data_IF_869215367408
#
_entry.id   IF_869215367408
#
_cell.length_a   1.000
_cell.length_b   1.000
_cell.length_c   1.000
_cell.angle_alpha   90.00
_cell.angle_beta   90.00
_cell.angle_gamma   90.00
#
_symmetry.space_group_name_H-M   'P 1'
#
loop_
_entity.id
_entity.type
_entity.pdbx_description
1 polymer ?
#
# COMPACT_ATOMS: atom_id res chain seq x y z
N UNK A 1 -0.17 66.87 -38.64
CA UNK A 1 -0.08 65.50 -39.25
C UNK A 1 0.17 64.18 -37.78
N UNK A 2 -0.47 63.64 -37.45
CA UNK A 2 -0.55 62.93 -36.51
C UNK A 2 -1.02 60.96 -37.51
N UNK A 3 0.48 60.34 -37.72
CA UNK A 3 0.59 59.20 -38.17
C UNK A 3 -0.32 58.34 -37.00
N UNK A 4 -1.76 57.75 -36.84
CA UNK A 4 -1.88 56.48 -36.21
C UNK A 4 -1.87 55.72 -36.24
N UNK A 5 -0.81 55.05 -35.48
CA UNK A 5 0.11 53.46 -35.72
C UNK A 5 -0.83 52.55 -35.44
N UNK A 6 -1.72 52.10 -36.41
CA UNK A 6 -2.12 50.78 -35.76
C UNK A 6 -1.91 49.55 -35.58
N UNK A 7 -1.86 49.24 -34.56
CA UNK A 7 -1.46 48.27 -33.44
C UNK A 7 -2.33 47.06 -34.34
N UNK A 8 -1.72 46.27 -35.15
CA UNK A 8 -1.66 45.05 -35.93
C UNK A 8 -2.30 43.75 -34.79
N UNK A 9 -3.07 44.03 -33.56
CA UNK A 9 -3.04 42.60 -32.97
C UNK A 9 -3.46 41.22 -34.12
N UNK A 10 -2.49 40.73 -34.57
CA UNK A 10 -2.79 39.40 -35.26
C UNK A 10 -2.81 38.04 -33.94
N UNK A 11 -4.80 38.25 -33.36
CA UNK A 11 -5.22 37.17 -32.53
C UNK A 11 -4.69 35.80 -33.39
N UNK A 12 -4.11 34.83 -32.08
CA UNK A 12 -3.92 33.99 -32.27
C UNK A 12 -4.88 33.25 -33.19
N UNK A 13 -5.11 32.21 -34.65
CA UNK A 13 -6.46 31.61 -34.85
C UNK A 13 -6.84 30.84 -33.90
N UNK A 14 -7.90 30.71 -33.40
CA UNK A 14 -8.84 29.57 -32.56
C UNK A 14 -8.79 28.39 -32.48
N UNK A 15 -7.95 28.31 -33.48
CA UNK A 15 -7.64 26.69 -34.30
C UNK A 15 -6.37 26.17 -33.08
N UNK A 16 -5.48 26.95 -33.09
CA UNK A 16 -4.26 27.02 -32.13
C UNK A 16 -4.67 26.97 -30.91
N UNK A 17 -5.58 27.57 -30.53
CA UNK A 17 -5.81 27.60 -29.02
C UNK A 17 -6.35 26.14 -28.47
N UNK A 18 -7.40 25.60 -29.09
CA UNK A 18 -7.81 24.20 -29.01
C UNK A 18 -7.07 23.07 -29.38
N UNK A 19 -6.46 23.12 -30.28
CA UNK A 19 -5.20 22.28 -30.30
C UNK A 19 -4.05 22.56 -28.95
N UNK A 20 -3.84 24.04 -28.66
CA UNK A 20 -3.01 24.03 -27.62
C UNK A 20 -3.30 23.10 -26.29
N UNK A 21 -4.64 23.34 -26.11
CA UNK A 21 -6.28 23.28 -25.02
C UNK A 21 -5.77 21.32 -24.96
N UNK A 22 -6.22 21.35 -26.15
CA UNK A 22 -6.07 19.42 -26.31
C UNK A 22 -4.64 18.78 -26.05
N UNK A 23 -3.41 19.78 -26.48
CA UNK A 23 -2.03 19.00 -26.21
C UNK A 23 -1.66 18.62 -24.37
N UNK A 24 -2.74 20.10 -24.53
CA UNK A 24 -2.13 20.15 -22.65
C UNK A 24 -2.98 19.15 -21.71
N UNK A 25 -3.79 19.00 -21.91
CA UNK A 25 -4.52 17.93 -21.42
C UNK A 25 -4.19 16.09 -21.71
N UNK A 26 -4.20 16.23 -22.70
CA UNK A 26 -3.14 15.00 -23.02
C UNK A 26 -2.33 14.51 -22.19
N UNK A 27 -1.12 15.52 -21.96
CA UNK A 27 0.24 15.63 -21.45
C UNK A 27 -0.31 15.58 -19.79
N UNK A 28 -1.23 16.16 -18.92
CA UNK A 28 -1.52 16.18 -18.03
C UNK A 28 -1.87 14.27 -17.70
N UNK A 29 -2.99 14.38 -18.56
CA UNK A 29 -3.65 12.69 -18.67
C UNK A 29 -1.77 11.48 -18.57
N UNK A 30 -1.43 12.34 -19.55
CA UNK A 30 -0.32 11.17 -19.47
C UNK A 30 0.62 11.05 -18.57
N UNK A 31 0.84 12.34 -17.99
CA UNK A 31 1.66 12.84 -16.72
C UNK A 31 0.89 12.12 -15.52
N UNK A 32 -0.04 12.28 -15.45
CA UNK A 32 -0.79 11.35 -14.29
C UNK A 32 -1.11 10.09 -13.70
N UNK A 33 -0.79 9.39 -15.35
CA UNK A 33 -0.88 8.09 -15.65
C UNK A 33 0.76 7.40 -15.12
N UNK A 34 1.99 7.96 -15.76
CA UNK A 34 3.14 7.87 -15.42
C UNK A 34 3.20 7.67 -13.97
N UNK A 35 2.82 9.02 -13.24
CA UNK A 35 2.92 9.57 -12.01
C UNK A 35 2.17 8.42 -11.07
N UNK A 36 1.01 8.09 -11.30
CA UNK A 36 0.43 6.61 -10.44
C UNK A 36 1.27 5.54 -10.50
N UNK A 37 1.77 5.18 -11.59
CA UNK A 37 2.78 4.31 -12.09
C UNK A 37 4.06 3.85 -11.28
N UNK A 38 4.61 5.23 -11.06
CA UNK A 38 5.91 5.31 -10.09
C UNK A 38 5.57 5.21 -8.11
N UNK A 39 4.39 5.55 -8.26
CA UNK A 39 4.00 5.32 -7.09
C UNK A 39 4.17 3.94 -6.15
N UNK A 40 3.59 2.84 -6.93
CA UNK A 40 3.18 1.75 -6.65
C UNK A 40 4.57 0.75 -7.01
N UNK A 41 5.64 0.86 -8.22
CA UNK A 41 6.23 0.08 -8.67
C UNK A 41 7.48 -0.55 -7.31
N UNK A 42 7.68 -0.18 -6.32
CA UNK A 42 8.34 -0.96 -5.34
C UNK A 42 7.44 -1.95 -4.44
N UNK A 43 6.33 -1.57 -3.80
CA UNK A 43 5.07 -2.31 -3.88
C UNK A 43 4.99 -3.34 -4.19
N UNK A 44 4.95 -3.39 -5.82
CA UNK A 44 4.29 -4.01 -7.07
C UNK A 44 5.58 -5.13 -6.76
N UNK A 45 6.92 -4.67 -6.74
CA UNK A 45 8.28 -5.47 -6.88
C UNK A 45 8.24 -6.09 -5.49
N UNK A 46 7.53 -6.18 -4.56
CA UNK A 46 8.20 -6.48 -3.12
C UNK A 46 7.39 -7.56 -2.79
N UNK A 47 5.73 -7.01 -3.00
CA UNK A 47 4.72 -8.13 -2.94
C UNK A 47 4.67 -9.22 -4.52
N UNK A 48 4.87 -8.52 -5.21
CA UNK A 48 4.26 -9.03 -6.57
C UNK A 48 2.35 -8.27 -6.73
N UNK A 49 2.01 -8.84 -8.36
CA UNK A 49 1.12 -8.70 -8.55
C UNK A 49 -0.34 -9.20 -7.83
N UNK A 50 0.17 -10.52 -7.54
CA UNK A 50 -0.76 -11.40 -6.95
C UNK A 50 -1.10 -11.27 -5.59
N UNK A 51 -0.08 -10.70 -4.25
CA UNK A 51 -0.26 -10.33 -3.25
C UNK A 51 -0.90 -8.96 -3.41
N UNK A 52 -0.39 -7.98 -3.93
CA UNK A 52 -0.72 -6.50 -4.34
C UNK A 52 -2.53 -6.50 -4.25
N UNK A 53 -2.80 -7.74 -5.47
CA UNK A 53 -4.67 -7.55 -5.82
C UNK A 53 -4.99 -8.46 -4.51
N UNK A 54 -4.33 -9.49 -3.93
CA UNK A 54 -5.18 -9.97 -2.44
C UNK A 54 -5.15 -8.65 -1.98
N UNK A 55 -4.64 -8.06 -1.59
CA UNK A 55 -4.22 -6.47 -0.12
C UNK A 55 -5.40 -5.86 -0.69
N UNK A 56 -5.64 -5.20 -2.19
CA UNK A 56 -6.58 -4.42 -2.47
C UNK A 56 -7.82 -4.99 -2.53
N UNK A 57 -8.18 -6.38 -3.00
CA UNK A 57 -9.65 -6.45 -3.10
C UNK A 57 -10.53 -7.67 -2.22
N UNK A 58 -9.68 -8.35 -1.66
CA UNK A 58 -9.78 -9.29 -1.15
C UNK A 58 -10.90 -9.69 -0.06
N UNK A 59 -12.23 -10.23 -0.41
CA UNK A 59 -13.36 -10.35 0.36
C UNK A 59 -14.10 -10.22 1.67
N UNK A 60 -12.49 -11.27 2.16
CA UNK A 60 -12.30 -11.51 3.32
C UNK A 60 -11.01 -11.17 4.07
N UNK A 61 -10.89 -10.43 5.01
CA UNK A 61 -9.13 -10.46 6.05
C UNK A 61 -9.05 -10.52 7.34
N UNK A 62 -8.48 -11.49 7.71
CA UNK A 62 -8.53 -11.51 9.16
C UNK A 62 -7.26 -10.86 9.86
N UNK A 63 -6.97 -10.43 11.26
CA UNK A 63 -6.39 -10.23 12.19
C UNK A 63 -5.71 -11.24 12.96
N UNK A 64 -4.06 -11.67 12.64
CA UNK A 64 -3.42 -12.75 13.76
C UNK A 64 -2.74 -12.15 14.60
N UNK A 65 -3.18 -12.78 15.93
CA UNK A 65 -1.52 -12.46 16.80
C UNK A 65 -0.76 -13.43 16.38
N UNK A 66 0.42 -13.12 16.66
CA UNK A 66 1.49 -13.96 16.53
C UNK A 66 2.19 -14.40 17.87
N UNK A 67 2.96 -15.26 17.95
CA UNK A 67 3.68 -15.57 19.18
C UNK A 67 5.24 -16.13 18.32
N UNK A 68 6.06 -15.64 19.11
CA UNK A 68 7.55 -15.89 18.74
C UNK A 68 7.65 -17.56 18.28
N UNK A 69 8.33 -17.72 17.18
CA UNK A 69 8.39 -18.35 16.27
C UNK A 69 8.56 -19.88 17.00
N UNK A 70 7.58 -20.63 16.43
CA UNK A 70 7.91 -22.14 16.50
C UNK A 70 9.05 -23.09 15.70
N UNK A 71 9.20 -24.57 15.91
CA UNK A 71 10.34 -25.03 15.07
C UNK A 71 10.39 -25.08 13.66
N UNK A 72 11.11 -24.19 12.82
CA UNK A 72 11.01 -23.74 11.68
C UNK A 72 11.00 -22.45 10.98
N UNK A 73 10.83 -21.29 11.71
CA UNK A 73 11.00 -20.09 11.71
C UNK A 73 9.43 -19.72 11.58
N UNK A 74 7.97 -20.39 11.21
CA UNK A 74 7.14 -19.97 10.96
C UNK A 74 6.11 -19.30 12.05
N UNK A 75 5.64 -18.35 12.29
CA UNK A 75 5.03 -17.56 13.31
C UNK A 75 3.89 -18.21 13.20
N UNK A 76 3.83 -18.76 14.40
CA UNK A 76 1.72 -19.02 14.66
C UNK A 76 1.63 -18.45 15.45
N UNK A 77 -0.20 -18.27 14.59
CA UNK A 77 -1.53 -17.56 14.79
C UNK A 77 -1.77 -17.82 16.23
N UNK A 78 -1.79 -17.40 17.22
CA UNK A 78 -2.71 -17.03 18.75
C UNK A 78 -3.88 -17.22 18.72
N UNK A 79 -4.10 -16.17 17.83
CA UNK A 79 -5.70 -15.75 17.73
C UNK A 79 -6.02 -15.49 16.60
N UNK A 80 -7.04 -15.45 16.07
CA UNK A 80 -7.72 -14.89 14.81
C UNK A 80 -9.06 -13.98 14.78
N UNK A 81 -8.38 -12.79 14.06
CA UNK A 81 -9.97 -12.05 14.45
C UNK A 81 -10.50 -11.76 13.00
N UNK A 82 -11.87 -12.03 12.73
CA UNK A 82 -12.35 -11.12 11.27
C UNK A 82 -12.38 -9.50 11.65
N UNK A 83 -11.10 -8.92 10.43
CA UNK A 83 -11.57 -7.62 10.16
C UNK A 83 -12.16 -7.34 9.12
N UNK A 84 -12.79 -7.80 8.16
CA UNK A 84 -13.38 -7.45 6.78
C UNK A 84 -14.11 -6.30 6.97
N UNK A 85 -14.97 -6.11 8.07
CA UNK A 85 -15.88 -4.84 8.20
C UNK A 85 -15.11 -3.53 9.24
N UNK A 86 -13.85 -3.39 9.64
CA UNK A 86 -13.11 -3.26 10.51
C UNK A 86 -12.93 -1.68 10.03
N UNK A 87 -13.68 -0.31 10.62
CA UNK A 87 -13.41 0.75 10.11
C UNK A 87 -11.94 1.46 9.83
N UNK A 88 -11.61 1.99 8.60
CA UNK A 88 -10.11 2.02 8.28
C UNK A 88 -9.73 1.17 7.39
N UNK A 89 -10.25 -0.08 7.26
CA UNK A 89 -9.55 -1.43 6.38
C UNK A 89 -9.04 -0.42 5.44
N UNK A 90 -10.09 -0.01 4.52
CA UNK A 90 -10.11 0.09 3.21
C UNK A 90 -8.79 1.33 2.72
N UNK A 91 -8.47 2.69 3.95
CA UNK A 91 -7.51 3.07 4.05
C UNK A 91 -6.16 2.76 4.04
N UNK A 92 -6.18 1.10 5.20
CA UNK A 92 -5.28 0.62 5.07
C UNK A 92 -4.71 -0.29 4.62
N UNK A 93 -5.50 -1.15 3.14
CA UNK A 93 -5.00 -1.86 2.21
C UNK A 93 -4.57 -0.41 1.07
N UNK A 94 -5.17 0.80 0.93
CA UNK A 94 -4.10 1.75 0.29
C UNK A 94 -3.18 2.14 0.29
N UNK A 95 -2.99 2.21 1.81
CA UNK A 95 -1.59 2.20 2.26
C UNK A 95 -0.75 1.67 2.24
N UNK A 96 -0.97 0.58 2.40
CA UNK A 96 0.04 -1.02 2.34
C UNK A 96 0.24 -0.77 0.75
N UNK A 97 0.33 -0.49 -0.54
CA UNK A 97 0.08 -0.83 -1.56
C UNK A 97 0.93 0.64 -2.37
N UNK A 98 1.14 1.72 -1.30
CA UNK A 98 1.92 2.84 -1.68
C UNK A 98 3.13 2.78 -1.20
N UNK A 99 3.72 2.91 -2.17
CA UNK A 99 5.61 3.37 -1.97
C UNK A 99 5.83 4.31 -1.30
N UNK A 100 4.99 5.48 -0.91
CA UNK A 100 5.40 6.60 -0.45
C UNK A 100 5.60 6.54 1.48
N UNK A 101 4.61 5.13 1.71
CA UNK A 101 4.52 5.00 2.76
C UNK A 101 5.45 4.01 3.50
N UNK A 102 6.80 3.29 3.18
CA UNK A 102 7.85 2.67 3.17
C UNK A 102 9.06 3.71 2.98
N UNK A 103 9.84 3.47 4.02
CA UNK A 103 11.10 3.94 3.89
C UNK A 103 12.06 3.62 3.14
N UNK A 104 12.27 4.94 2.38
CA UNK A 104 13.15 4.61 1.17
C UNK A 104 14.05 4.30 1.36
N UNK A 105 14.87 3.86 2.09
CA UNK A 105 16.12 2.99 2.23
C UNK A 105 15.74 1.37 2.49
N UNK A 106 15.17 0.88 1.79
CA UNK A 106 14.59 -0.16 2.01
C UNK A 106 14.79 -0.85 0.28
N UNK A 107 16.32 -1.37 0.34
CA UNK A 107 16.84 -2.60 -0.01
C UNK A 107 15.94 -3.66 0.56
N UNK A 108 15.61 -4.98 0.01
CA UNK A 108 15.24 -6.30 0.79
C UNK A 108 16.41 -6.29 1.53
N UNK A 109 16.51 -5.78 2.86
CA UNK A 109 17.46 -6.13 3.53
C UNK A 109 17.42 -7.80 4.05
N UNK A 110 18.36 -8.22 3.72
CA UNK A 110 19.10 -9.62 4.22
C UNK A 110 19.42 -9.75 5.40
N UNK A 111 19.80 -8.46 6.42
CA UNK A 111 19.19 -8.75 7.74
C UNK A 111 18.59 -9.41 8.46
N UNK A 112 19.46 -9.82 9.67
CA UNK A 112 18.77 -10.46 10.86
C UNK A 112 17.17 -10.40 10.60
N UNK A 113 16.39 -11.27 10.75
CA UNK A 113 14.85 -11.35 11.00
C UNK A 113 14.76 -10.69 12.09
N UNK A 114 13.46 -10.34 12.20
CA UNK A 114 13.23 -9.47 13.59
C UNK A 114 13.19 -10.85 14.40
N UNK A 115 12.92 -10.17 16.00
CA UNK A 115 13.20 -11.25 16.91
C UNK A 115 11.58 -11.83 17.29
N UNK A 116 10.85 -11.29 16.95
CA UNK A 116 9.50 -11.84 16.90
C UNK A 116 8.51 -10.85 15.54
N UNK A 117 7.83 -12.09 15.35
CA UNK A 117 6.65 -10.65 14.46
C UNK A 117 5.51 -10.65 15.40
N UNK A 118 4.76 -9.86 15.30
CA UNK A 118 3.69 -9.59 16.36
C UNK A 118 2.09 -9.73 16.11
N UNK A 119 2.16 -9.26 14.43
CA UNK A 119 0.55 -9.54 14.11
C UNK A 119 1.03 -9.56 12.89
N UNK A 120 -0.25 -10.31 11.77
CA UNK A 120 -0.31 -10.39 10.55
C UNK A 120 -1.90 -10.21 10.37
N UNK A 121 -1.56 -9.61 8.55
CA UNK A 121 -3.36 -9.46 8.15
C UNK A 121 -3.16 -10.91 7.12
N UNK A 122 -4.20 -11.33 6.92
CA UNK A 122 -4.46 -12.72 5.96
C UNK A 122 -5.41 -12.31 5.14
N UNK A 123 -5.24 -12.30 4.18
CA UNK A 123 -6.09 -12.35 3.05
C UNK A 123 -6.96 -13.11 2.17
N UNK A 124 -8.15 -13.28 1.86
CA UNK A 124 -8.91 -14.70 1.56
C UNK A 124 -9.19 -14.21 0.17
N UNK A 125 -9.32 -15.42 -0.66
CA UNK A 125 -10.68 -15.33 -1.92
C UNK A 125 -11.69 -15.78 -1.29
N UNK A 126 -12.50 -15.15 -2.21
CA UNK A 126 -14.05 -15.09 -2.04
C UNK A 126 -14.44 -17.07 -1.93
N UNK A 127 -14.70 -17.60 -0.68
CA UNK A 127 -15.01 -18.93 -0.35
C UNK A 127 -13.75 -19.64 0.12
N UNK A 128 -12.24 -19.14 -0.12
CA UNK A 128 -11.34 -20.19 -0.06
C UNK A 128 -11.20 -20.45 1.72
N UNK A 129 -11.03 -21.39 2.31
CA UNK A 129 -10.45 -21.88 3.67
C UNK A 129 -9.19 -21.35 3.85
N UNK A 130 -8.37 -20.89 2.71
CA UNK A 130 -6.68 -20.81 3.27
C UNK A 130 -6.36 -19.31 1.95
N UNK A 131 -5.62 -18.21 3.13
CA UNK A 131 -5.25 -17.21 2.54
C UNK A 131 -4.72 -17.30 1.64
N UNK A 132 -4.75 -16.03 0.37
CA UNK A 132 -4.28 -15.82 -0.47
C UNK A 132 -2.63 -15.37 -0.30
N UNK A 133 -2.37 -14.56 0.90
CA UNK A 133 -1.86 -14.13 1.05
C UNK A 133 -1.56 -13.31 2.32
N UNK A 134 -0.08 -13.38 2.80
CA UNK A 134 -0.32 -13.24 4.90
C UNK A 134 0.87 -12.19 4.62
N UNK A 135 0.56 -11.43 5.30
CA UNK A 135 1.10 -10.14 5.67
C UNK A 135 1.90 -10.44 7.10
N UNK A 136 3.25 -10.49 7.69
CA UNK A 136 3.54 -10.41 9.14
C UNK A 136 4.33 -9.36 9.08
N UNK A 137 3.78 -8.58 10.60
CA UNK A 137 4.26 -7.07 10.62
C UNK A 137 5.15 -7.57 12.04
N UNK A 138 6.52 -7.10 12.00
CA UNK A 138 7.27 -6.29 13.05
C UNK A 138 7.01 -4.98 13.51
N UNK A 139 6.44 -4.53 14.83
CA UNK A 139 5.59 -3.14 15.01
C UNK A 139 6.37 -2.45 15.66
N UNK A 140 7.21 -3.14 16.50
CA UNK A 140 8.52 -2.32 17.18
C UNK A 140 9.10 -1.45 16.16
N UNK A 141 9.76 -0.08 17.21
CA UNK A 141 10.71 0.86 16.30
C UNK A 141 10.11 1.12 15.26
N UNK A 142 11.14 1.10 14.26
CA UNK A 142 10.69 1.89 13.06
C UNK A 142 10.03 0.76 11.83
N UNK A 143 9.00 -0.62 12.82
CA UNK A 143 8.25 -1.50 11.99
C UNK A 143 8.85 -2.23 10.55
N UNK A 144 8.38 -3.80 10.47
CA UNK A 144 8.51 -3.74 9.37
C UNK A 144 7.13 -5.12 8.43
N UNK A 145 7.68 -5.08 7.47
CA UNK A 145 6.09 -6.18 6.74
C UNK A 145 7.04 -7.28 6.10
N UNK A 146 6.94 -8.17 6.58
CA UNK A 146 6.98 -9.35 5.12
C UNK A 146 5.95 -10.12 4.62
N UNK A 147 6.08 -10.59 3.50
CA UNK A 147 5.19 -11.80 2.78
C UNK A 147 5.59 -13.00 3.46
N UNK A 148 4.76 -13.43 3.86
CA UNK A 148 5.06 -15.25 4.42
C UNK A 148 4.85 -16.06 3.28
N UNK A 149 6.21 -16.94 3.91
CA UNK A 149 6.61 -18.15 2.77
C UNK A 149 7.79 -17.03 1.06
N UNK A 150 7.70 -16.08 1.33
CA UNK A 150 8.53 -15.29 0.65
C UNK A 150 10.22 -15.08 1.39
N UNK A 151 11.18 -14.63 0.38
CA UNK A 151 12.27 -14.37 1.69
C UNK A 151 11.96 -12.69 1.31
N UNK A 152 12.95 -12.00 2.02
CA UNK A 152 12.65 -10.44 2.23
C UNK A 152 11.89 -9.90 3.03
N UNK A 153 12.20 -8.54 3.79
CA UNK A 153 11.45 -7.43 4.10
C UNK A 153 11.63 -6.34 3.74
N UNK A 154 10.66 -5.39 4.34
CA UNK A 154 10.49 -3.91 3.72
C UNK A 154 10.32 -3.02 5.22
N UNK A 155 10.53 -2.15 5.39
CA UNK A 155 10.67 -1.26 6.50
C UNK A 155 8.74 -0.42 6.36
N UNK A 156 8.31 -0.23 7.40
CA UNK A 156 7.19 0.55 7.66
C UNK A 156 6.88 1.76 7.18
N UNK A 157 8.31 2.68 8.00
CA UNK A 157 8.27 3.96 7.60
C UNK A 157 7.06 4.70 8.46
N UNK A 158 6.61 5.56 7.52
CA UNK A 158 5.00 6.34 8.09
C UNK A 158 4.09 5.30 8.54
N UNK A 159 3.79 4.01 7.90
CA UNK A 159 2.63 3.13 7.93
C UNK A 159 2.57 2.94 9.78
N UNK A 160 3.94 2.60 9.86
CA UNK A 160 4.28 1.55 11.10
C UNK A 160 3.21 2.37 12.48
N UNK A 161 3.07 3.69 12.47
CA UNK A 161 2.20 3.92 13.32
C UNK A 161 0.66 4.25 13.46
N UNK A 162 0.59 3.92 12.35
CA UNK A 162 -1.18 4.23 11.48
C UNK A 162 -0.94 2.64 11.90
N UNK A 163 -0.66 1.74 11.26
CA UNK A 163 -0.94 -0.13 11.49
C UNK A 163 -1.23 -0.01 12.90
N UNK A 164 -0.35 0.55 13.86
CA UNK A 164 -0.15 -0.14 15.87
C UNK A 164 -1.05 0.57 16.51
N UNK A 165 -1.82 1.87 15.64
CA UNK A 165 -2.95 2.62 16.20
C UNK A 165 -3.87 1.28 16.03
N UNK A 166 -4.26 1.46 14.43
CA UNK A 166 -5.49 0.83 13.88
C UNK A 166 -5.74 -0.87 14.31
N UNK A 167 -4.30 -1.53 14.32
CA UNK A 167 -4.08 -2.80 15.35
C UNK A 167 -4.44 -3.11 16.39
N UNK A 168 -3.78 -1.99 17.04
CA UNK A 168 -4.35 -2.25 18.85
C UNK A 168 -5.90 -1.71 18.62
N UNK A 169 -6.18 -0.84 18.51
CA UNK A 169 -8.18 -0.38 18.38
C UNK A 169 -9.09 -1.77 17.76
N UNK A 170 -8.68 -1.91 17.16
CA UNK A 170 -9.67 -3.28 15.72
C UNK A 170 -9.06 -4.71 16.87
N UNK A 171 -8.02 -5.15 17.66
CA UNK A 171 -7.52 -6.41 18.33
C UNK A 171 -8.48 -6.15 19.85
N UNK A 172 -8.80 -4.85 20.24
CA UNK A 172 -8.98 -4.63 21.46
C UNK A 172 -10.56 -4.81 21.26
N UNK A 173 -11.27 -4.18 20.52
CA UNK A 173 -12.85 -3.81 20.16
C UNK A 173 -13.44 -5.33 19.65
N UNK A 174 -12.68 -6.37 19.93
CA UNK A 174 -13.31 -7.60 19.75
C UNK A 174 -12.63 -8.63 20.54
N UNK A 175 -13.07 -9.17 21.75
CA UNK A 175 -12.18 -10.22 22.42
C UNK A 175 -12.27 -11.71 21.36
N UNK A 176 -11.46 -12.39 21.57
CA UNK A 176 -11.42 -14.02 20.70
C UNK A 176 -12.65 -14.26 21.20
N UNK A 177 -13.71 -14.64 20.42
CA UNK A 177 -14.58 -16.02 20.98
C UNK A 177 -14.07 -16.99 21.35
N UNK A 178 -14.56 -17.94 22.03
CA UNK A 178 -13.88 -19.10 22.63
C UNK A 178 -14.15 -20.22 21.82
#
# INVERSE_FOLDING_TARGET
MQRSRATDQRGLPGSLLVVGILGLAACLAAFAVWFQWTQTRRCLAFFGPEVAAAIQVAPRVEAWRLTATGAGGRPLATSRTDVSQAPGLVHLRHGLVEDSNYASTAAPSSGRPPASWDVALAFFAAGAAEPTAVLAFDLDDAGAVTVVGRPGRISLGRLAQGLRKWMAATLAARPSAP
#
